data_IF_578622325371
#
_entry.id   IF_578622325371
#
_cell.length_a   1.000
_cell.length_b   1.000
_cell.length_c   1.000
_cell.angle_alpha   90.00
_cell.angle_beta   90.00
_cell.angle_gamma   90.00
#
_symmetry.space_group_name_H-M   'P 1'
#
loop_
_entity.id
_entity.type
_entity.pdbx_description
1 polymer ?
#
# COMPACT_ATOMS: atom_id res chain seq x y z
N UNK A 1 -4.25 16.23 -4.93
CA UNK A 1 -3.54 15.55 -5.94
C UNK A 1 -2.47 14.73 -4.51
N UNK A 2 -2.44 13.41 -4.93
CA UNK A 2 -1.62 12.25 -3.96
C UNK A 2 -0.10 12.35 -4.94
N UNK A 3 0.44 12.76 -3.85
CA UNK A 3 2.07 12.53 -4.63
C UNK A 3 2.85 11.18 -4.40
N UNK A 4 2.63 10.49 -2.97
CA UNK A 4 2.87 9.11 -2.94
C UNK A 4 2.26 8.41 -2.42
N UNK A 5 1.63 7.45 -3.03
CA UNK A 5 0.99 6.22 -2.38
C UNK A 5 1.72 5.30 -1.82
N UNK A 6 1.91 5.09 -0.44
CA UNK A 6 2.82 4.11 -0.12
C UNK A 6 3.32 3.72 1.14
N UNK A 7 3.29 2.27 1.65
CA UNK A 7 3.11 2.06 2.80
C UNK A 7 4.30 1.00 3.13
N UNK A 8 4.94 0.37 4.34
CA UNK A 8 5.49 -0.54 4.60
C UNK A 8 4.67 -1.54 5.79
N UNK A 9 4.67 -2.53 5.05
CA UNK A 9 4.13 -3.75 5.98
C UNK A 9 4.92 -3.96 7.18
N UNK A 10 4.04 -4.06 8.65
CA UNK A 10 4.57 -4.55 9.65
C UNK A 10 5.20 -5.45 10.02
N UNK A 11 4.39 -6.64 9.01
CA UNK A 11 4.70 -8.18 9.42
C UNK A 11 5.97 -8.64 8.67
N UNK A 12 6.11 -8.28 7.27
CA UNK A 12 7.34 -8.71 6.18
C UNK A 12 8.52 -7.22 6.00
N UNK A 13 7.90 -6.26 6.46
CA UNK A 13 9.48 -5.49 6.05
C UNK A 13 8.77 -4.41 4.42
N UNK A 14 8.17 -5.40 3.32
CA UNK A 14 8.47 -5.08 2.75
C UNK A 14 7.52 -3.44 2.36
N UNK A 15 7.94 -3.12 1.54
CA UNK A 15 8.04 -1.51 0.99
C UNK A 15 7.22 -1.77 -0.31
N UNK A 16 5.74 -1.20 -0.44
CA UNK A 16 5.02 -1.42 -1.70
C UNK A 16 4.49 0.08 -1.64
N UNK A 17 4.08 0.53 -3.06
CA UNK A 17 3.80 1.84 -3.65
C UNK A 17 2.96 1.08 -5.06
N UNK A 18 1.82 2.15 -4.97
CA UNK A 18 0.75 1.90 -6.11
C UNK A 18 0.75 3.36 -7.02
N UNK A 19 1.53 3.25 -7.74
CA UNK A 19 1.68 4.24 -8.98
C UNK A 19 0.87 4.75 -10.45
N UNK A 20 -0.84 3.70 -10.54
CA UNK A 20 -1.63 4.07 -11.65
C UNK A 20 -2.65 3.94 -10.24
N UNK A 21 -3.88 4.30 -10.84
CA UNK A 21 -4.76 4.12 -10.37
C UNK A 21 -5.45 2.95 -10.35
N UNK A 22 -5.11 1.68 -11.21
CA UNK A 22 -5.41 0.53 -11.40
C UNK A 22 -4.36 -0.36 -11.15
N UNK A 23 -3.07 0.11 -9.87
CA UNK A 23 -1.74 -0.35 -9.58
C UNK A 23 -2.23 -0.96 -8.03
N UNK A 24 -2.53 -2.36 -8.30
CA UNK A 24 -3.14 -3.43 -6.71
C UNK A 24 -1.31 -4.00 -6.50
N UNK A 25 -1.11 -3.77 -5.63
CA UNK A 25 0.41 -4.13 -4.74
C UNK A 25 -0.08 -4.84 -3.70
N UNK A 26 0.48 -6.07 -3.74
CA UNK A 26 0.54 -6.64 -2.68
C UNK A 26 2.22 -6.41 -1.74
N UNK A 27 2.32 -6.68 -0.56
CA UNK A 27 2.83 -7.25 0.14
C UNK A 27 3.77 -8.15 0.06
N UNK A 28 4.82 -8.84 0.40
CA UNK A 28 5.27 -10.02 -0.14
C UNK A 28 4.53 -11.42 0.88
N UNK A 29 4.21 -10.92 2.36
CA UNK A 29 3.00 -11.90 2.89
C UNK A 29 1.83 -11.91 2.71
N UNK A 30 1.56 -10.82 2.06
CA UNK A 30 0.07 -10.82 1.59
C UNK A 30 -0.64 -10.41 2.31
N UNK A 31 -0.12 -9.52 3.63
CA UNK A 31 -0.95 -8.91 4.66
C UNK A 31 -1.77 -8.23 4.46
N UNK A 32 -0.99 -6.81 3.46
CA UNK A 32 -1.03 -6.10 3.23
C UNK A 32 -1.41 -5.78 1.84
N UNK A 33 -2.00 -4.65 1.28
CA UNK A 33 -2.29 -4.16 -0.39
C UNK A 33 -2.16 -2.57 0.04
N UNK A 34 -1.83 -1.73 -1.32
CA UNK A 34 -1.90 -0.58 -1.54
C UNK A 34 -2.83 -0.55 -3.32
N UNK A 35 -4.05 0.38 -3.38
CA UNK A 35 -4.35 0.51 -4.35
C UNK A 35 -4.65 2.08 -4.81
N UNK A 36 -5.03 2.38 -6.12
CA UNK A 36 -5.41 3.75 -6.56
C UNK A 36 -4.38 4.96 -6.86
N UNK A 37 -3.17 4.64 -6.86
CA UNK A 37 -2.25 5.43 -7.45
C UNK A 37 -2.54 6.81 -6.55
N UNK A 38 -2.22 7.79 -7.69
CA UNK A 38 -2.30 8.56 -7.48
C UNK A 38 -3.96 9.69 -7.11
N UNK A 39 -4.93 8.99 -7.62
CA UNK A 39 -5.51 9.71 -7.64
C UNK A 39 -7.12 9.31 -5.99
N UNK A 40 -6.74 7.99 -4.87
CA UNK A 40 -7.17 7.64 -4.01
C UNK A 40 -6.03 6.83 -3.30
N UNK A 41 -6.36 6.61 -2.36
CA UNK A 41 -5.83 6.28 -1.60
C UNK A 41 -6.08 4.95 -0.51
N UNK A 42 -6.11 3.61 -0.94
CA UNK A 42 -6.90 2.30 -0.66
C UNK A 42 -5.69 1.50 0.08
N UNK A 43 -6.74 0.65 1.28
CA UNK A 43 -5.21 0.08 2.00
C UNK A 43 -6.15 -0.93 1.92
N UNK A 44 -5.39 -2.36 1.93
CA UNK A 44 -6.31 -3.41 2.15
C UNK A 44 -5.53 -4.25 3.14
N UNK A 45 -6.04 -4.61 4.32
CA UNK A 45 -5.65 -5.47 5.64
C UNK A 45 -5.64 -5.30 6.70
N UNK A 46 -5.00 -5.45 7.87
CA UNK A 46 -5.43 -4.85 9.64
C UNK A 46 -4.89 -3.77 9.33
N UNK A 47 -5.38 -2.55 9.96
CA UNK A 47 -4.74 -1.33 10.35
C UNK A 47 -3.72 -1.33 10.90
N UNK A 48 -3.32 -2.15 11.92
CA UNK A 48 -2.03 -2.44 12.51
C UNK A 48 -1.03 -2.94 11.79
N UNK A 49 -1.41 -3.52 10.39
CA UNK A 49 -0.28 -4.31 9.75
C UNK A 49 0.44 -3.22 8.52
N UNK A 50 0.23 -2.17 8.71
CA UNK A 50 0.95 -1.34 8.06
C UNK A 50 1.56 0.22 8.32
N UNK A 51 2.26 0.96 8.13
CA UNK A 51 2.75 1.67 8.29
C UNK A 51 2.65 3.18 6.78
N UNK A 52 1.72 4.12 7.01
CA UNK A 52 2.04 5.02 6.06
C UNK A 52 3.15 5.58 6.01
N UNK A 53 3.85 5.58 4.67
CA UNK A 53 5.35 6.32 4.44
C UNK A 53 4.68 7.79 3.59
#
# INVERSE_FOLDING_TARGET
MIVVNKIRCNKCGDIIESVSDHDFEFCKCGAVAVDGGHDYLRRCGNREDWEEL
#
